data_IF_076180003627
#
_entry.id   IF_076180003627
#
_cell.length_a   1.000
_cell.length_b   1.000
_cell.length_c   1.000
_cell.angle_alpha   90.00
_cell.angle_beta   90.00
_cell.angle_gamma   90.00
#
_symmetry.space_group_name_H-M   'P 1'
#
loop_
_entity.id
_entity.type
_entity.pdbx_description
1 polymer ?
#
# COMPACT_ATOMS: atom_id res chain seq x y z
N UNK A 1 -5.87 -36.42 -5.59
CA UNK A 1 -4.58 -35.77 -5.36
C UNK A 1 -5.01 -34.25 -5.49
N UNK A 2 -5.06 -33.28 -5.37
CA UNK A 2 -5.43 -32.20 -5.44
C UNK A 2 -4.54 -31.39 -4.87
N UNK A 3 -3.73 -30.67 -6.07
CA UNK A 3 -2.39 -29.41 -5.57
C UNK A 3 -2.66 -28.82 -4.19
N UNK A 4 -2.01 -28.85 -3.91
CA UNK A 4 -1.48 -28.27 -2.00
C UNK A 4 -1.73 -26.59 -2.79
N UNK A 5 -3.11 -26.35 -2.17
CA UNK A 5 -3.12 -24.20 -2.95
C UNK A 5 -2.46 -23.84 -2.39
N UNK A 6 -1.31 -23.14 -3.44
CA UNK A 6 -0.48 -21.95 -2.86
C UNK A 6 -1.31 -21.09 -1.90
N UNK A 7 -0.85 -20.98 -0.69
CA UNK A 7 -0.93 -19.82 0.04
C UNK A 7 -0.56 -18.59 -0.35
N UNK A 8 -1.57 -17.75 -0.94
CA UNK A 8 -1.42 -16.46 -1.53
C UNK A 8 -1.62 -15.60 -0.27
N UNK A 9 -0.46 -15.37 0.18
CA UNK A 9 -0.05 -14.25 1.15
C UNK A 9 -1.09 -12.70 0.53
N UNK A 10 -1.70 -12.21 1.43
CA UNK A 10 -2.59 -10.74 1.31
C UNK A 10 -1.56 -10.23 1.16
N UNK A 11 -0.83 -9.00 0.25
CA UNK A 11 -0.21 -8.12 0.38
C UNK A 11 -0.25 -7.18 1.16
N UNK A 12 0.60 -6.17 1.94
CA UNK A 12 0.91 -5.72 2.93
C UNK A 12 0.44 -4.18 2.70
N UNK A 13 -0.05 -3.29 3.16
CA UNK A 13 -0.42 -1.77 3.13
C UNK A 13 0.67 -0.70 3.07
N UNK A 14 1.74 -0.70 1.76
CA UNK A 14 2.85 0.28 1.77
C UNK A 14 2.91 1.71 2.10
N UNK A 15 3.00 2.40 2.96
CA UNK A 15 2.91 3.93 3.69
C UNK A 15 4.46 3.84 3.24
N UNK A 16 4.53 5.17 2.46
CA UNK A 16 5.26 6.43 2.52
C UNK A 16 5.68 7.57 3.52
N UNK A 17 6.80 7.58 4.35
CA UNK A 17 6.61 8.32 5.58
C UNK A 17 5.41 8.86 6.31
N UNK A 18 4.64 7.54 6.63
CA UNK A 18 3.20 7.70 7.01
C UNK A 18 2.25 8.77 6.63
N UNK A 19 2.38 9.18 5.99
CA UNK A 19 1.39 10.08 4.50
C UNK A 19 1.04 9.42 3.25
N UNK A 20 1.71 8.61 2.16
CA UNK A 20 0.94 7.76 1.19
C UNK A 20 0.95 6.66 1.10
N UNK A 21 -0.24 6.68 0.85
CA UNK A 21 -0.40 4.69 0.00
C UNK A 21 0.39 4.73 -0.86
N UNK A 22 1.13 3.31 -1.33
CA UNK A 22 1.80 2.82 -2.30
C UNK A 22 1.09 1.50 -2.60
N UNK A 23 1.12 1.31 -3.91
CA UNK A 23 1.01 -0.21 -4.44
C UNK A 23 2.31 -1.16 -4.78
N UNK A 24 3.16 -0.60 -4.37
CA UNK A 24 4.75 -0.84 -4.13
C UNK A 24 5.96 -0.23 -3.99
N UNK A 25 7.21 -0.40 -4.19
CA UNK A 25 8.46 0.26 -3.89
C UNK A 25 9.03 0.50 -5.61
N UNK A 26 8.71 0.56 -6.33
CA UNK A 26 9.31 0.25 -7.90
C UNK A 26 10.03 1.90 -8.02
N UNK A 27 9.17 2.83 -7.65
CA UNK A 27 9.73 4.27 -7.34
C UNK A 27 10.48 4.76 -6.83
N UNK A 28 10.70 4.03 -5.76
CA UNK A 28 11.43 4.51 -4.58
C UNK A 28 13.33 3.90 -4.53
N UNK A 29 13.88 4.79 -3.99
CA UNK A 29 15.79 4.26 -4.46
C UNK A 29 15.51 3.87 -3.08
N UNK A 30 16.78 2.48 -2.97
CA UNK A 30 16.57 2.06 -1.29
C UNK A 30 18.06 2.90 -0.95
N UNK A 31 18.51 3.28 -1.40
CA UNK A 31 19.65 4.51 -0.41
C UNK A 31 19.20 5.80 -0.23
N UNK A 32 17.72 5.95 -0.36
CA UNK A 32 16.67 6.87 -0.07
C UNK A 32 16.22 6.58 1.25
N UNK A 33 16.12 5.26 1.72
CA UNK A 33 15.66 4.68 2.86
C UNK A 33 16.23 5.08 3.97
N UNK A 34 15.69 6.04 4.91
CA UNK A 34 16.27 6.01 6.72
C UNK A 34 15.60 5.10 7.33
N UNK A 35 14.35 4.41 7.53
CA UNK A 35 14.21 3.52 8.17
C UNK A 35 12.71 2.83 7.67
N UNK A 36 12.46 1.76 8.03
CA UNK A 36 11.36 0.67 7.75
C UNK A 36 10.62 0.27 8.89
N UNK A 37 9.68 0.72 9.18
CA UNK A 37 8.44 0.27 10.00
C UNK A 37 7.62 -0.80 9.66
N UNK A 38 7.55 -1.98 10.56
CA UNK A 38 6.41 -3.13 10.18
C UNK A 38 5.33 -3.20 10.97
N UNK A 39 4.08 -2.92 10.49
CA UNK A 39 3.18 -2.90 11.68
C UNK A 39 2.58 -3.85 11.85
N UNK A 40 2.48 -5.11 12.81
CA UNK A 40 1.13 -6.54 12.64
C UNK A 40 0.31 -6.74 13.59
N UNK A 41 -0.24 -5.62 13.21
CA UNK A 41 -1.92 -5.71 14.37
C UNK A 41 -1.89 -4.23 15.29
N UNK A 42 -1.74 -5.18 16.60
CA UNK A 42 -1.79 -4.02 17.71
C UNK A 42 -0.76 -3.06 18.12
N UNK A 43 0.46 -3.00 17.21
CA UNK A 43 1.28 -1.78 17.30
C UNK A 43 1.22 -0.43 16.60
N UNK A 44 0.41 -0.60 15.41
CA UNK A 44 -0.25 0.21 14.48
C UNK A 44 -0.94 1.59 14.96
N UNK A 45 -0.62 2.28 14.79
CA UNK A 45 -1.22 3.79 15.19
C UNK A 45 -2.68 3.55 14.85
N UNK A 46 -3.18 3.83 15.86
CA UNK A 46 -5.02 3.45 16.44
C UNK A 46 -5.64 3.91 14.84
N UNK A 47 -5.38 5.33 14.05
CA UNK A 47 -5.91 5.30 12.89
C UNK A 47 -5.88 4.59 11.63
N UNK A 48 -4.88 3.15 11.52
CA UNK A 48 -4.64 2.63 11.01
C UNK A 48 -5.22 1.06 10.94
N UNK A 49 -4.90 1.19 12.68
CA UNK A 49 -5.59 -0.46 12.96
C UNK A 49 -6.32 -1.36 11.74
N UNK A 50 -7.96 -0.69 11.15
CA UNK A 50 -8.53 -1.22 10.43
C UNK A 50 -7.62 -1.89 8.78
N UNK A 51 -5.94 -1.16 8.67
CA UNK A 51 -5.26 -1.22 7.39
C UNK A 51 -4.75 -2.79 8.07
N UNK A 52 -4.55 -3.11 9.14
CA UNK A 52 -3.69 -4.40 9.63
C UNK A 52 -3.96 -5.12 9.40
N UNK A 53 -4.91 -5.43 8.56
CA UNK A 53 -5.45 -7.27 8.83
C UNK A 53 -4.40 -7.82 7.66
N UNK A 54 -3.85 -7.03 6.44
CA UNK A 54 -2.40 -8.05 6.04
C UNK A 54 -0.96 -7.47 6.32
N UNK A 55 -1.11 -6.31 7.21
CA UNK A 55 -0.24 -5.77 8.32
C UNK A 55 0.17 -4.43 7.33
N UNK A 56 1.03 -3.62 7.57
CA UNK A 56 1.63 -2.15 6.96
C UNK A 56 2.90 -2.04 7.23
N UNK A 57 3.61 -1.46 6.65
CA UNK A 57 4.45 -1.59 5.69
C UNK A 57 5.10 -0.18 5.25
N UNK A 58 5.88 0.78 6.70
CA UNK A 58 5.99 2.02 6.24
C UNK A 58 7.49 2.24 6.56
N UNK A 59 7.67 2.77 5.28
CA UNK A 59 8.92 3.55 4.77
C UNK A 59 9.33 4.92 4.79
N UNK A 60 10.12 4.62 5.52
CA UNK A 60 10.57 6.84 6.02
C UNK A 60 11.51 7.05 5.34
N UNK A 61 11.66 7.87 4.34
CA UNK A 61 12.87 8.61 3.63
C UNK A 61 13.86 9.63 4.22
N UNK A 62 14.84 9.64 3.76
CA UNK A 62 16.37 10.69 4.18
C UNK A 62 15.67 11.40 3.71
N UNK A 63 15.77 13.12 4.74
CA UNK A 63 15.88 14.21 4.36
C UNK A 63 16.50 14.81 3.23
N UNK A 64 15.22 15.74 2.87
CA UNK A 64 15.90 16.09 1.30
C UNK A 64 15.36 15.08 -0.02
N UNK A 65 15.43 14.11 0.39
CA UNK A 65 14.63 12.67 -0.44
C UNK A 65 12.74 13.07 -0.82
N UNK A 66 13.17 13.52 -2.22
CA UNK A 66 11.38 13.69 -3.04
C UNK A 66 11.00 12.87 -4.02
N UNK A 67 10.55 11.77 -3.85
CA UNK A 67 10.54 10.64 -4.70
C UNK A 67 9.06 12.12 -5.84
N UNK A 68 9.20 11.96 -6.57
CA UNK A 68 8.06 12.57 -7.93
C UNK A 68 7.11 12.09 -8.03
N UNK A 69 6.17 11.63 -6.57
CA UNK A 69 5.26 10.88 -6.74
C UNK A 69 3.47 11.82 -6.74
N UNK A 70 2.93 11.91 -7.78
CA UNK A 70 1.46 12.09 -8.03
C UNK A 70 0.62 11.48 -7.02
N UNK A 71 0.15 12.31 -6.41
CA UNK A 71 -0.75 11.85 -4.87
C UNK A 71 -2.14 12.28 -4.99
N UNK A 72 -3.27 11.81 -4.78
CA UNK A 72 -4.41 12.07 -4.47
C UNK A 72 -4.93 11.89 -3.34
N UNK A 73 -5.18 13.20 -2.95
CA UNK A 73 -6.12 12.93 -1.59
C UNK A 73 -7.45 12.33 -1.07
N UNK A 74 -8.01 11.60 -0.28
CA UNK A 74 -9.20 11.00 -0.44
C UNK A 74 -10.82 12.42 -1.06
N UNK A 75 -10.48 13.16 -0.51
CA UNK A 75 -11.42 14.71 -0.71
C UNK A 75 -11.43 14.34 -2.22
N UNK A 76 -10.33 14.75 -2.74
CA UNK A 76 -9.76 14.58 -4.74
C UNK A 76 -10.72 13.42 -5.52
N UNK A 77 -10.24 12.05 -4.51
CA UNK A 77 -10.87 11.12 -5.53
C UNK A 77 -12.48 11.14 -5.03
N UNK A 78 -12.64 11.49 -4.02
CA UNK A 78 -14.25 11.59 -3.98
C UNK A 78 -15.01 12.62 -4.82
N UNK A 79 -14.46 13.68 -5.15
CA UNK A 79 -14.83 14.65 -6.19
C UNK A 79 -14.65 14.14 -7.42
N UNK A 80 -13.57 13.64 -7.94
CA UNK A 80 -13.39 13.00 -9.13
C UNK A 80 -14.31 11.97 -9.17
N UNK A 81 -15.01 11.20 -8.30
CA UNK A 81 -16.13 9.96 -8.28
C UNK A 81 -17.90 10.35 -8.93
N UNK A 82 -17.50 11.89 -8.27
CA UNK A 82 -18.66 12.59 -8.53
C UNK A 82 -20.00 12.17 -7.34
N UNK A 83 -19.42 12.02 -6.31
CA UNK A 83 -20.23 11.65 -5.40
C UNK A 83 -20.64 12.87 -4.20
N UNK A 84 -21.87 13.02 -3.98
CA UNK A 84 -22.46 14.02 -2.81
C UNK A 84 -22.63 13.07 -1.74
N UNK A 85 -22.32 14.01 -0.56
CA UNK A 85 -23.18 13.24 0.46
C UNK A 85 -21.68 13.27 1.56
N UNK A 86 -22.14 12.54 2.86
CA UNK A 86 -21.15 11.62 3.83
C UNK A 86 -20.66 10.10 3.10
N UNK A 87 -19.54 10.26 2.62
CA UNK A 87 -18.62 8.74 2.29
C UNK A 87 -17.80 8.53 3.55
N UNK A 88 -18.23 7.26 3.46
CA UNK A 88 -16.73 6.19 3.89
C UNK A 88 -15.88 6.11 2.56
N UNK A 89 -14.52 5.81 3.31
CA UNK A 89 -13.53 5.02 2.12
C UNK A 89 -13.44 4.04 2.81
N UNK A 90 -13.09 3.03 1.53
CA UNK A 90 -12.30 2.00 2.13
C UNK A 90 -10.60 1.79 1.35
N UNK A 91 -9.76 1.22 1.33
CA UNK A 91 -9.01 0.51 0.86
C UNK A 91 -8.68 -1.10 0.29
N UNK A 92 -9.10 -1.27 -1.12
CA UNK A 92 -8.92 -2.81 -1.32
C UNK A 92 -9.92 -3.73 0.05
N UNK A 93 -11.16 -2.81 0.22
CA UNK A 93 -12.14 -3.50 1.18
C UNK A 93 -12.26 -3.23 2.82
N UNK A 94 -10.79 -3.10 2.71
CA UNK A 94 -10.26 -2.48 4.87
C UNK A 94 -10.86 -0.47 4.85
N UNK A 95 -11.15 -0.63 5.72
CA UNK A 95 -11.99 0.67 6.01
C UNK A 95 -10.50 1.58 6.25
N UNK A 96 -10.79 3.12 5.74
CA UNK A 96 -9.57 4.22 6.00
C UNK A 96 -10.23 4.86 6.57
N UNK A 97 -9.79 4.92 7.79
CA UNK A 97 -10.10 5.70 9.05
C UNK A 97 -9.44 7.20 9.12
N UNK A 98 -7.87 7.04 8.73
CA UNK A 98 -6.87 8.16 8.57
C UNK A 98 -7.33 9.31 7.61
N UNK A 99 -8.04 10.14 7.77
CA UNK A 99 -8.27 11.23 5.83
C UNK A 99 -7.31 12.07 5.41
N UNK A 100 -6.32 12.14 6.73
CA UNK A 100 -4.78 12.77 6.03
C UNK A 100 -4.47 11.64 5.07
N UNK A 101 -4.62 10.57 4.61
CA UNK A 101 -4.04 10.00 3.92
C UNK A 101 -3.76 10.49 2.29
N UNK A 102 -3.10 10.11 1.87
CA UNK A 102 -2.65 10.12 0.48
C UNK A 102 -2.55 8.87 -0.45
N UNK A 103 -3.19 8.76 -1.98
CA UNK A 103 -2.58 7.80 -2.23
C UNK A 103 -1.78 7.81 -3.85
N UNK A 104 -0.72 7.54 -3.85
CA UNK A 104 0.02 7.53 -5.16
C UNK A 104 -0.98 7.06 -6.13
N UNK A 105 -0.92 7.99 -7.33
CA UNK A 105 -1.87 8.00 -8.28
C UNK A 105 -1.89 6.89 -9.24
N UNK A 106 -0.60 6.60 -9.27
CA UNK A 106 -0.32 4.90 -10.13
C UNK A 106 -0.40 3.87 -9.16
N UNK A 107 -0.79 4.15 -8.22
CA UNK A 107 -1.36 2.86 -6.91
C UNK A 107 -2.60 2.67 -7.21
N UNK A 108 -3.56 3.45 -7.80
CA UNK A 108 -5.09 3.17 -8.08
C UNK A 108 -5.32 2.66 -9.14
N UNK A 109 -5.69 1.68 -9.19
CA UNK A 109 -6.18 0.54 -10.13
C UNK A 109 -7.70 1.22 -10.72
N UNK A 110 -8.85 1.57 -9.63
CA UNK A 110 -9.70 1.50 -9.84
C UNK A 110 -10.66 2.41 -8.78
N UNK A 111 -11.67 3.13 -8.84
CA UNK A 111 -12.69 3.48 -7.38
C UNK A 111 -14.44 2.96 -7.49
N UNK A 112 -14.33 2.51 -6.88
CA UNK A 112 -15.50 1.39 -6.92
C UNK A 112 -16.43 2.32 -6.34
N UNK A 113 -17.88 2.64 -6.45
CA UNK A 113 -19.04 3.34 -5.37
C UNK A 113 -19.94 2.45 -5.34
N UNK A 114 -19.78 1.97 -3.89
CA UNK A 114 -21.07 1.41 -3.30
C UNK A 114 -22.00 2.01 -2.76
N UNK A 115 -23.20 1.79 -3.33
CA UNK A 115 -24.20 2.52 -2.49
C UNK A 115 -25.53 1.50 -1.87
N UNK A 116 -25.75 1.68 -0.40
CA UNK A 116 -26.72 1.29 -0.06
C UNK A 116 -27.64 2.00 1.20
N UNK A 117 -28.69 1.44 1.30
CA UNK A 117 -30.04 2.88 1.90
C UNK A 117 -28.98 3.46 3.37
N UNK A 118 -28.48 3.26 3.54
CA UNK A 118 -27.32 3.91 4.87
C UNK A 118 -25.98 4.64 4.38
N UNK A 119 -25.50 4.32 3.72
CA UNK A 119 -23.87 4.54 3.41
C UNK A 119 -23.72 4.97 1.77
N UNK A 120 -22.59 5.44 1.99
CA UNK A 120 -22.07 5.61 0.34
C UNK A 120 -20.83 5.24 0.70
N UNK A 121 -20.58 4.15 0.04
CA UNK A 121 -18.96 3.58 0.25
C UNK A 121 -17.93 4.41 -1.20
N UNK A 122 -16.77 4.85 -0.83
CA UNK A 122 -15.82 4.73 -2.10
C UNK A 122 -15.03 3.81 -1.75
N UNK A 123 -14.91 2.73 -2.78
CA UNK A 123 -13.07 1.68 -2.11
C UNK A 123 -12.48 1.96 -3.47
N UNK A 124 -11.41 1.96 -2.90
CA UNK A 124 -10.39 2.13 -3.49
C UNK A 124 -9.42 1.24 -3.39
N UNK A 125 -9.77 0.66 -5.17
CA UNK A 125 -8.72 -1.06 -5.42
C UNK A 125 -7.53 -0.46 -5.82
N UNK A 126 -6.37 -0.51 -5.13
CA UNK A 126 -4.67 -1.35 -5.43
C UNK A 126 -4.27 -1.75 -6.57
N UNK A 127 -3.42 -0.86 -7.30
CA UNK A 127 -2.71 -1.97 -8.21
C UNK A 127 -2.24 -3.50 -7.54
N UNK A 128 -2.46 -4.69 -7.67
CA UNK A 128 -1.47 -5.43 -7.69
C UNK A 128 -0.34 -4.86 -7.74
N UNK A 129 0.56 -5.38 -6.19
CA UNK A 129 2.22 -6.03 -7.06
C UNK A 129 2.02 -6.65 -8.44
N UNK A 130 2.99 -6.03 -9.22
CA UNK A 130 3.49 -7.51 -10.33
C UNK A 130 4.27 -8.74 -10.08
N UNK A 131 3.83 -9.60 -10.18
CA UNK A 131 4.63 -10.91 -9.55
C UNK A 131 5.61 -10.69 -10.03
N UNK A 132 7.20 -11.07 -9.17
CA UNK A 132 8.51 -10.75 -10.00
C UNK A 132 8.53 -12.36 -10.44
N UNK A 133 8.81 -12.90 -11.45
CA UNK A 133 9.01 -13.67 -12.37
C UNK A 133 10.10 -14.25 -11.52
N UNK A 134 10.45 -15.60 -10.24
CA UNK A 134 10.76 -16.42 -10.24
C UNK A 134 12.18 -16.72 -11.45
N UNK A 135 12.82 -16.34 -11.88
CA UNK A 135 14.13 -16.98 -12.79
C UNK A 135 14.95 -18.15 -11.79
N UNK A 136 15.26 -17.63 -10.83
CA UNK A 136 16.00 -18.41 -9.98
C UNK A 136 15.71 -20.13 -9.75
N UNK A 137 16.53 -20.84 -10.09
CA UNK A 137 16.40 -22.31 -10.00
C UNK A 137 16.10 -22.67 -8.40
N UNK A 138 15.71 -23.37 -7.93
CA UNK A 138 15.37 -23.73 -6.56
C UNK A 138 17.00 -24.56 -5.99
N UNK A 139 17.44 -23.71 -5.28
CA UNK A 139 18.56 -23.70 -4.45
C UNK A 139 20.11 -22.99 -4.82
N UNK A 140 19.38 -21.72 -5.22
CA UNK A 140 20.11 -20.93 -5.88
C UNK A 140 20.36 -19.32 -4.49
N UNK A 141 21.80 -19.61 -3.85
CA UNK A 141 22.07 -18.60 -3.01
C UNK A 141 23.35 -17.10 -3.87
N UNK A 142 22.89 -16.36 -3.67
CA UNK A 142 24.14 -15.19 -3.72
C UNK A 142 23.99 -14.68 -2.92
N UNK A 143 25.57 -15.42 -2.84
CA UNK A 143 26.57 -14.84 -1.72
C UNK A 143 27.06 -13.34 -2.38
N UNK A 144 26.88 -12.28 -2.12
CA UNK A 144 28.04 -11.33 -2.43
C UNK A 144 29.42 -10.86 -1.46
N UNK A 145 30.30 -11.49 -1.73
CA UNK A 145 31.95 -11.38 -1.57
C UNK A 145 32.56 -9.77 -1.23
N UNK A 146 32.70 -9.19 0.13
CA UNK A 146 33.23 -8.03 -0.28
C UNK A 146 34.45 -8.47 -0.69
N UNK A 147 35.07 -8.29 -1.77
CA UNK A 147 36.26 -8.18 -1.97
C UNK A 147 37.20 -6.81 -1.57
N UNK A 148 37.90 -7.10 -0.33
CA UNK A 148 39.05 -6.91 0.44
C UNK A 148 39.81 -6.02 -0.56
N UNK A 149 40.43 -5.02 -0.25
CA UNK A 149 41.63 -4.97 -0.79
C UNK A 149 42.96 -5.60 -1.15
#
# INVERSE_FOLDING_TARGET
MVPAGRRVWPDPVYLLSSHIILSGLTDIEPQDIAAIQVYKGADAPAQWRSLTENGIIDITLKAGSKPELKTKSLAAIRRQAKVAGLVSFRLNSMKLEDSSLRIASAAIARVEVWRDEYETVLNICLVPPKPVPRHDLPGTIYIRGVASR
#
